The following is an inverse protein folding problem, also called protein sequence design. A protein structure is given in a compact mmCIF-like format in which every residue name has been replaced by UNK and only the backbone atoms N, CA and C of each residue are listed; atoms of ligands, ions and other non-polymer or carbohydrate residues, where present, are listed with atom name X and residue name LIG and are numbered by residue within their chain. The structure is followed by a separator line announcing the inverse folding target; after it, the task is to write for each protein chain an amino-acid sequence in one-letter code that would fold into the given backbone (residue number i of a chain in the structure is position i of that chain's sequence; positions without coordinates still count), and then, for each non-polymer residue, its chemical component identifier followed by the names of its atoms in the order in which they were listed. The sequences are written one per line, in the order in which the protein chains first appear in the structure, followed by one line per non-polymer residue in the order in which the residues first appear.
data_IF_032170059552
#
_entry.id   IF_032170059552
#
_cell.length_a   1.000
_cell.length_b   1.000
_cell.length_c   1.000
_cell.angle_alpha   90.00
_cell.angle_beta   90.00
_cell.angle_gamma   90.00
#
_symmetry.space_group_name_H-M   'P 1'
#
loop_
_entity.id
_entity.type
_entity.pdbx_description
1 polymer ?
#
# COMPACT_ATOMS: atom_id res chain seq x y z
N UNK A 1 25.65 -10.20 0.91
CA UNK A 1 26.18 -8.93 0.64
C UNK A 1 25.69 -8.04 -0.83
N UNK A 2 25.73 -6.62 -0.51
CA UNK A 2 25.25 -5.86 -1.25
C UNK A 2 25.58 -5.30 -2.35
N UNK A 3 25.49 -6.13 -3.53
CA UNK A 3 27.00 -6.14 -4.69
C UNK A 3 26.83 -4.49 -5.32
N UNK A 4 28.36 -4.35 -5.20
CA UNK A 4 28.46 -3.10 -5.65
C UNK A 4 27.95 -2.20 -6.72
N UNK A 5 27.80 -2.97 -7.74
CA UNK A 5 26.41 -3.22 -8.64
C UNK A 5 25.70 -2.42 -8.39
N UNK A 6 24.43 -2.60 -7.70
CA UNK A 6 22.98 -2.24 -7.30
C UNK A 6 22.97 -1.09 -6.51
N UNK A 7 23.44 -0.54 -5.81
CA UNK A 7 23.90 0.84 -5.16
C UNK A 7 22.87 1.92 -6.36
N UNK A 8 23.20 2.07 -7.54
CA UNK A 8 22.93 3.13 -8.05
C UNK A 8 21.37 2.57 -8.25
N UNK A 9 20.99 2.00 -8.68
CA UNK A 9 19.35 1.39 -7.93
C UNK A 9 18.76 1.91 -6.87
N UNK A 10 19.62 1.80 -5.90
CA UNK A 10 18.88 1.58 -4.31
C UNK A 10 19.27 3.81 -4.37
N UNK A 11 19.96 4.22 -4.65
CA UNK A 11 19.62 5.57 -4.39
C UNK A 11 18.93 5.85 -5.33
N UNK A 12 18.46 5.81 -6.48
CA UNK A 12 17.36 6.35 -7.60
C UNK A 12 15.83 5.98 -6.89
N UNK A 13 16.04 4.50 -6.40
CA UNK A 13 14.81 4.64 -5.53
C UNK A 13 14.25 5.15 -4.28
N UNK A 14 15.56 5.81 -3.44
CA UNK A 14 15.66 6.17 -2.55
C UNK A 14 15.17 8.17 -2.50
N UNK A 15 15.55 8.05 -3.77
CA UNK A 15 15.64 9.61 -4.33
C UNK A 15 13.90 9.44 -4.66
N UNK A 16 13.89 8.85 -5.31
CA UNK A 16 12.13 8.89 -5.76
C UNK A 16 10.82 8.31 -5.01
N UNK A 17 11.53 7.61 -3.60
CA UNK A 17 10.92 7.77 -2.22
C UNK A 17 10.39 9.21 -1.65
N UNK A 18 11.96 9.72 -1.62
CA UNK A 18 11.58 11.09 -1.22
C UNK A 18 11.01 12.13 -1.65
N UNK A 19 10.98 11.93 -2.94
CA UNK A 19 10.66 13.07 -4.01
C UNK A 19 8.78 12.75 -4.16
N UNK A 20 8.38 12.01 -4.43
CA UNK A 20 6.63 11.19 -3.91
C UNK A 20 6.35 11.93 -2.46
N UNK A 21 7.28 11.00 -1.30
CA UNK A 21 7.06 11.20 -0.02
C UNK A 21 7.12 13.08 0.44
N UNK A 22 7.49 13.76 -0.16
CA UNK A 22 7.34 15.47 -0.32
C UNK A 22 5.95 15.83 -1.00
N UNK A 23 5.85 15.03 -2.35
CA UNK A 23 4.91 15.59 -2.92
C UNK A 23 3.76 15.21 -2.39
N UNK A 24 3.39 14.22 -1.35
CA UNK A 24 2.37 13.68 -0.85
C UNK A 24 1.70 15.15 0.76
N UNK A 25 3.43 15.62 0.71
CA UNK A 25 2.80 16.66 2.10
C UNK A 25 1.97 17.87 1.48
N UNK A 26 2.30 18.16 0.26
CA UNK A 26 1.69 19.18 -0.55
C UNK A 26 0.73 18.84 -1.65
N UNK A 27 0.05 17.08 -1.53
CA UNK A 27 -0.88 16.82 -2.23
C UNK A 27 -2.20 17.37 -1.62
N UNK A 28 -2.93 17.77 -2.07
CA UNK A 28 -4.65 17.12 -1.68
C UNK A 28 -5.09 15.98 -1.87
N UNK A 29 -6.51 15.97 -1.19
CA UNK A 29 -7.16 15.04 -1.35
C UNK A 29 -7.33 14.16 -2.83
N UNK A 30 -7.84 15.43 -3.74
CA UNK A 30 -7.97 15.23 -5.12
C UNK A 30 -6.79 14.47 -5.75
N UNK A 31 -5.34 15.11 -5.45
CA UNK A 31 -4.15 14.53 -6.19
C UNK A 31 -4.22 13.11 -5.79
N UNK A 32 -4.55 12.43 -5.28
CA UNK A 32 -4.66 11.01 -4.61
C UNK A 32 -5.79 10.19 -5.15
N UNK A 33 -6.95 10.76 -5.86
CA UNK A 33 -7.65 10.08 -6.35
C UNK A 33 -6.91 8.86 -6.96
N UNK A 34 -5.92 8.83 -7.85
CA UNK A 34 -5.50 7.45 -8.40
C UNK A 34 -5.47 6.37 -7.35
N UNK A 35 -5.58 6.75 -6.10
CA UNK A 35 -5.27 5.76 -5.38
C UNK A 35 -6.94 5.41 -4.57
N UNK A 36 -7.66 6.38 -4.34
CA UNK A 36 -8.51 6.70 -3.93
C UNK A 36 -10.12 5.99 -4.51
N UNK A 37 -9.79 6.48 -6.13
CA UNK A 37 -11.20 5.77 -6.80
C UNK A 37 -11.15 4.40 -7.20
N UNK A 38 -10.26 3.91 -7.27
CA UNK A 38 -10.06 2.42 -7.24
C UNK A 38 -10.58 1.62 -6.11
N UNK A 39 -9.55 2.14 -4.86
CA UNK A 39 -9.97 1.84 -3.71
C UNK A 39 -11.58 2.15 -3.24
N UNK A 40 -12.16 3.27 -3.92
CA UNK A 40 -13.38 3.26 -3.27
C UNK A 40 -14.55 2.57 -4.33
N UNK A 41 -13.91 1.91 -5.49
CA UNK A 41 -14.83 1.48 -6.66
C UNK A 41 -14.42 -0.23 -5.82
N UNK A 42 -13.62 -0.85 -4.89
CA UNK A 42 -13.88 -1.88 -4.43
C UNK A 42 -14.40 -2.06 -2.82
N UNK A 43 -14.36 -0.73 -2.60
CA UNK A 43 -15.53 -0.91 -1.24
C UNK A 43 -16.96 -1.11 -1.47
N UNK A 44 -17.10 0.04 -2.79
CA UNK A 44 -18.48 -0.05 -3.67
C UNK A 44 -19.15 -1.56 -4.05
N UNK A 45 -18.06 -2.01 -4.08
CA UNK A 45 -19.00 -3.72 -4.86
C UNK A 45 -18.83 -4.41 -3.58
N UNK A 46 -18.02 -4.08 -2.76
CA UNK A 46 -18.08 -5.39 -1.49
C UNK A 46 -18.86 -4.49 -0.51
N UNK A 47 -19.51 -3.17 0.13
CA UNK A 47 -20.25 -2.92 0.66
C UNK A 47 -22.15 -3.07 -0.08
N UNK A 48 -22.06 -2.47 -1.57
CA UNK A 48 -23.26 -2.96 -2.14
C UNK A 48 -23.66 -0.79 -2.07
N UNK A 49 -22.91 -0.29 -1.47
CA UNK A 49 -23.28 1.09 -1.25
C UNK A 49 -22.46 2.10 -2.40
N UNK A 50 -23.08 3.42 -2.58
CA UNK A 50 -22.31 4.20 -3.35
C UNK A 50 -22.46 5.43 -2.42
N UNK A 51 -20.56 6.00 -2.88
CA UNK A 51 -20.52 6.64 -2.11
C UNK A 51 -20.28 8.41 -2.66
N UNK A 52 -20.31 9.25 -2.16
CA UNK A 52 -21.13 10.76 -2.74
C UNK A 52 -19.11 11.53 -2.61
N UNK A 53 -18.72 12.00 -3.82
CA UNK A 53 -17.74 12.77 -3.60
C UNK A 53 -17.60 13.91 -3.32
N UNK A 54 -16.80 14.07 -2.40
CA UNK A 54 -16.20 15.75 -2.06
C UNK A 54 -15.27 16.46 -2.37
N UNK A 55 -14.99 17.61 -3.05
CA UNK A 55 -13.64 17.83 -4.24
C UNK A 55 -12.47 18.40 -2.73
N UNK A 56 -13.05 18.12 -1.57
CA UNK A 56 -12.24 18.99 -0.65
C UNK A 56 -12.37 17.67 0.58
N UNK A 57 -13.34 17.31 0.84
CA UNK A 57 -13.30 15.52 1.89
C UNK A 57 -13.22 14.80 1.28
N UNK A 58 -12.88 14.19 0.04
CA UNK A 58 -13.17 13.15 -0.56
C UNK A 58 -14.59 12.00 -0.51
N UNK A 59 -14.13 10.70 -0.39
CA UNK A 59 -15.82 9.68 -0.57
C UNK A 59 -16.36 9.36 0.53
N UNK A 60 -17.74 9.85 0.55
CA UNK A 60 -18.55 10.36 1.70
C UNK A 60 -19.95 8.93 1.80
N UNK A 61 -20.01 7.99 2.88
CA UNK A 61 -20.65 7.30 2.84
C UNK A 61 -21.84 7.77 3.76
N UNK A 62 -23.01 8.11 3.10
CA UNK A 62 -23.96 8.53 3.88
C UNK A 62 -24.48 7.41 4.94
N UNK A 63 -24.79 6.21 4.63
CA UNK A 63 -25.46 5.10 5.30
C UNK A 63 -24.60 4.71 6.15
N UNK A 64 -22.75 5.22 6.21
CA UNK A 64 -21.96 4.13 7.26
C UNK A 64 -21.56 5.64 7.99
N UNK A 65 -22.00 6.64 7.57
CA UNK A 65 -21.12 8.17 8.21
C UNK A 65 -19.82 7.65 8.22
N UNK A 66 -19.24 7.48 7.38
CA UNK A 66 -17.67 7.48 7.48
C UNK A 66 -17.05 8.44 6.08
N UNK A 67 -15.98 8.78 6.38
CA UNK A 67 -15.26 9.80 5.29
C UNK A 67 -13.64 8.76 4.81
N UNK A 68 -13.86 8.93 3.48
CA UNK A 68 -12.69 8.25 3.25
C UNK A 68 -12.02 9.55 2.38
N UNK A 69 -10.77 9.67 2.95
CA UNK A 69 -9.99 10.94 2.90
C UNK A 69 -8.30 10.54 2.68
N UNK A 70 -7.61 11.63 2.64
CA UNK A 70 -6.29 11.84 2.32
C UNK A 70 -5.73 10.25 3.02
N UNK A 71 -6.27 10.56 4.55
CA UNK A 71 -5.34 9.62 5.35
C UNK A 71 -6.02 7.78 4.99
N UNK A 72 -7.04 7.54 4.23
CA UNK A 72 -7.15 6.62 3.66
C UNK A 72 -6.46 6.04 2.54
N UNK A 73 -5.98 6.89 1.41
CA UNK A 73 -5.21 6.48 0.19
C UNK A 73 -4.16 5.31 0.75
N UNK A 74 -4.16 5.29 1.77
CA UNK A 74 -3.04 3.96 1.50
C UNK A 74 -1.74 4.36 0.95
N UNK A 75 -1.25 5.97 0.73
CA UNK A 75 -0.18 6.91 -0.14
C UNK A 75 1.32 6.09 0.55
N UNK A 76 1.53 5.82 1.62
CA UNK A 76 2.62 6.05 2.65
C UNK A 76 3.03 4.29 2.33
N UNK A 77 1.72 3.46 2.50
CA UNK A 77 1.95 1.90 2.59
C UNK A 77 2.45 1.69 1.09
N UNK A 78 1.77 2.48 -0.23
CA UNK A 78 2.44 1.70 -1.35
C UNK A 78 4.12 2.53 -1.25
N UNK A 79 4.14 3.71 -0.91
CA UNK A 79 5.34 3.80 -0.64
C UNK A 79 6.30 2.72 -0.24
N UNK A 80 6.44 2.51 1.33
CA UNK A 80 6.85 0.96 1.67
C UNK A 80 7.29 0.35 0.80
N UNK A 81 5.89 -0.06 0.48
CA UNK A 81 6.06 -1.55 -0.30
C UNK A 81 6.79 -1.45 -1.28
N UNK A 82 7.19 -0.54 -1.83
CA UNK A 82 7.76 -0.15 -3.43
C UNK A 82 8.83 -0.47 -3.06
N UNK A 83 9.58 0.25 -1.49
CA UNK A 83 10.97 0.30 -1.45
C UNK A 83 11.20 -1.37 -0.92
N UNK A 84 10.36 -1.89 -0.17
CA UNK A 84 10.65 -3.38 -0.44
C UNK A 84 10.81 -4.30 -0.85
N UNK A 85 9.70 -4.23 -2.00
CA UNK A 85 9.98 -4.62 -3.39
C UNK A 85 11.29 -4.64 -4.36
N UNK A 86 11.47 -3.11 -4.08
CA UNK A 86 12.78 -2.80 -4.88
C UNK A 86 14.13 -3.46 -4.45
N UNK A 87 14.23 -3.98 -3.25
CA UNK A 87 15.12 -4.18 -1.97
C UNK A 87 15.14 -5.49 -2.52
N UNK A 88 14.20 -6.28 -2.49
CA UNK A 88 14.06 -7.64 -2.70
C UNK A 88 14.34 -8.44 -3.95
N UNK A 89 13.82 -7.65 -4.76
CA UNK A 89 13.81 -7.97 -6.69
C UNK A 89 15.05 -7.59 -6.86
N UNK A 90 15.81 -6.22 -6.89
CA UNK A 90 17.23 -6.06 -6.89
C UNK A 90 18.29 -7.09 -6.53
N UNK A 91 17.87 -7.50 -5.02
CA UNK A 91 18.80 -9.05 -4.54
C UNK A 91 19.09 -9.88 -5.44
N UNK A 92 18.08 -10.23 -6.34
CA UNK A 92 18.17 -11.47 -6.86
C UNK A 92 18.28 -11.03 -8.56
N UNK A 93 18.31 -10.01 -8.94
CA UNK A 93 18.59 -9.75 -10.74
C UNK A 93 20.04 -9.41 -11.11
N UNK A 94 20.34 -9.80 -11.97
CA UNK A 94 21.91 -9.42 -12.32
C UNK A 94 22.28 -8.55 -13.30
N UNK A 95 21.16 -8.57 -14.48
CA UNK A 95 21.64 -8.29 -15.94
C UNK A 95 20.68 -6.30 -15.57
N UNK A 96 21.18 -5.39 -16.30
CA UNK A 96 21.28 -3.96 -16.20
C UNK A 96 19.69 -4.18 -16.47
N UNK A 97 19.13 -4.74 -17.56
CA UNK A 97 17.85 -4.81 -18.04
C UNK A 97 16.87 -5.06 -17.22
N UNK A 98 17.46 -6.41 -16.38
CA UNK A 98 16.50 -6.72 -15.34
C UNK A 98 16.11 -6.26 -14.29
N UNK A 99 17.12 -5.30 -13.65
CA UNK A 99 17.29 -4.05 -12.61
C UNK A 99 15.96 -2.69 -13.04
N UNK A 100 16.76 -2.25 -14.55
CA UNK A 100 15.41 -1.35 -14.26
C UNK A 100 13.84 -1.71 -14.69
N UNK A 101 13.87 -3.03 -15.39
CA UNK A 101 12.38 -3.63 -15.03
C UNK A 101 11.85 -4.10 -13.71
N UNK A 102 13.01 -4.32 -13.07
CA UNK A 102 12.85 -4.82 -11.25
C UNK A 102 11.90 -3.29 -10.69
N UNK A 103 12.66 -2.33 -11.34
CA UNK A 103 11.80 -0.62 -10.41
C UNK A 103 9.80 -0.67 -10.96
N UNK A 104 10.25 -0.57 -12.41
CA UNK A 104 8.61 -0.75 -12.72
C UNK A 104 7.80 -1.63 -12.03
N UNK A 105 8.34 -2.66 -12.37
CA UNK A 105 7.94 -3.88 -11.59
C UNK A 105 7.33 -3.89 -10.29
N UNK A 106 8.27 -3.07 -9.71
CA UNK A 106 8.02 -3.00 -7.95
C UNK A 106 7.12 -1.94 -7.70
N UNK A 107 7.21 -0.62 -8.37
CA UNK A 107 6.07 0.32 -8.35
C UNK A 107 4.60 0.06 -8.82
N UNK A 108 4.43 -1.00 -9.67
CA UNK A 108 3.18 -1.44 -10.32
C UNK A 108 2.55 -2.07 -9.38
N UNK A 109 3.72 -3.23 -9.00
CA UNK A 109 3.55 -4.38 -8.15
C UNK A 109 2.44 -3.63 -6.63
N UNK A 110 3.78 -2.41 -6.05
CA UNK A 110 3.54 -1.99 -4.67
C UNK A 110 1.64 -1.57 -4.92
N UNK A 111 1.76 -0.28 -6.54
CA UNK A 111 0.67 -0.35 -6.74
C UNK A 111 -0.68 -1.02 -6.30
N UNK A 112 -0.88 -1.99 -7.06
CA UNK A 112 -1.79 -3.09 -6.98
C UNK A 112 -1.96 -3.70 -5.61
N UNK A 113 -1.51 -4.03 -4.98
CA UNK A 113 -0.98 -4.52 -3.47
C UNK A 113 -1.67 -3.48 -2.74
N UNK A 114 -1.06 -2.41 -2.70
CA UNK A 114 -1.61 -1.33 -1.80
C UNK A 114 -3.15 -0.90 -1.89
N UNK A 115 -3.72 -1.08 -3.22
CA UNK A 115 -5.54 -1.26 -3.36
C UNK A 115 -6.13 -2.34 -2.96
N UNK A 116 -5.62 -3.49 -2.86
CA UNK A 116 -6.15 -4.66 -2.25
C UNK A 116 -5.96 -4.80 -0.85
N UNK A 117 -5.14 -4.32 -0.29
CA UNK A 117 -4.85 -4.22 1.19
C UNK A 117 -5.31 -2.74 1.87
N UNK A 118 -5.56 -1.73 1.12
CA UNK A 118 -6.39 -0.74 1.58
C UNK A 118 -7.94 -0.98 0.90
N UNK A 119 -8.26 -1.70 0.41
CA UNK A 119 -9.75 -1.81 0.11
C UNK A 119 -9.89 -3.09 1.59
N UNK A 120 -9.66 -3.58 2.03
CA UNK A 120 -9.47 -4.23 3.02
C UNK A 120 -9.12 -3.99 4.58
N UNK A 121 -8.39 -2.81 4.77
CA UNK A 121 -8.35 -2.01 5.72
C UNK A 121 -9.83 -0.93 6.00
N UNK A 122 -9.99 -0.33 4.88
CA UNK A 122 -11.33 0.59 5.13
C UNK A 122 -13.07 -0.34 5.27
N UNK A 123 -12.71 -1.56 4.74
CA UNK A 123 -13.82 -2.84 4.79
C UNK A 123 -13.40 -3.38 6.21
N UNK A 124 -12.50 -3.68 6.79
CA UNK A 124 -12.37 -3.84 8.29
C UNK A 124 -13.01 -2.76 9.25
N UNK A 125 -12.56 -1.80 8.53
CA UNK A 125 -13.19 -0.90 9.71
C UNK A 125 -14.51 -0.22 9.67
N UNK A 126 -15.39 -0.33 8.58
CA UNK A 126 -16.68 -0.17 8.33
C UNK A 126 -17.18 -1.87 9.25
N UNK A 127 -16.78 -2.73 8.83
CA UNK A 127 -17.50 -3.85 9.92
C UNK A 127 -17.22 -3.66 11.46
N UNK A 128 -16.26 -3.06 11.72
CA UNK A 128 -15.85 -3.06 12.87
C UNK A 128 -16.89 -1.85 13.50
N UNK A 129 -17.03 -0.89 12.78
CA UNK A 129 -18.20 0.17 12.98
C UNK A 129 -19.16 -0.33 13.63
N UNK A 130 -19.98 -1.17 12.36
CA UNK A 130 -21.07 -1.21 12.58
C UNK A 130 -21.19 -2.61 13.69
N UNK A 131 -20.46 -3.25 14.31
CA UNK A 131 -20.64 -3.76 15.51
C UNK A 131 -20.80 -3.25 16.62
N UNK A 132 -20.68 -1.63 16.92
CA UNK A 132 -20.56 -1.15 17.83
C UNK A 132 -19.92 -1.75 19.00
N UNK A 133 -18.65 -1.82 18.98
CA UNK A 133 -17.99 -2.48 20.70
C UNK A 133 -17.64 -1.74 21.29
N UNK A 134 -19.02 -1.41 21.71
CA UNK A 134 -19.17 -0.52 22.87
C UNK A 134 -18.33 -0.88 24.44
N UNK A 135 -17.87 -1.57 24.09
CA UNK A 135 -16.51 -2.48 25.31
C UNK A 135 -15.60 -1.07 25.32
N UNK A 136 -14.96 -0.23 24.65
CA UNK A 136 -14.45 0.86 24.68
C UNK A 136 -14.88 2.25 23.87
N UNK A 137 -15.30 2.96 25.06
CA UNK A 137 -15.87 3.99 24.18
C UNK A 137 -14.69 5.22 23.57
N UNK A 138 -13.26 4.55 22.74
CA UNK A 138 -12.64 5.37 22.36
C UNK A 138 -12.89 5.74 20.96
N UNK A 139 -12.05 6.86 20.80
CA UNK A 139 -12.81 8.06 19.57
C UNK A 139 -12.34 7.37 18.31
N UNK A 140 -13.59 6.99 16.95
CA UNK A 140 -14.49 6.88 16.11
C UNK A 140 -12.56 7.03 15.09
N UNK A 141 -11.71 8.42 15.44
CA UNK A 141 -10.57 8.70 14.91
C UNK A 141 -9.18 8.03 15.16
N UNK A 142 -9.43 7.41 16.15
CA UNK A 142 -8.21 6.47 17.04
C UNK A 142 -8.55 5.00 16.54
N UNK A 143 -9.70 4.33 16.23
CA UNK A 143 -9.65 3.11 16.18
C UNK A 143 -9.51 2.87 14.39
N UNK A 144 -9.58 4.09 13.48
CA UNK A 144 -9.60 3.78 12.52
C UNK A 144 -7.82 3.62 12.12
N UNK A 145 -7.28 4.82 12.71
CA UNK A 145 -5.57 4.65 12.86
C UNK A 145 -4.99 3.54 13.62
N UNK A 146 -5.67 2.53 14.48
CA UNK A 146 -5.32 1.38 14.93
C UNK A 146 -5.17 0.38 13.82
N UNK A 147 -6.56 0.30 13.70
CA UNK A 147 -6.39 -0.97 12.16
C UNK A 147 -5.79 -0.26 10.93
N UNK A 148 -5.53 1.22 10.46
CA UNK A 148 -4.40 0.78 9.63
C UNK A 148 -3.03 0.34 9.90
N UNK A 149 -2.46 0.92 11.00
CA UNK A 149 -1.40 0.34 11.63
C UNK A 149 -1.09 -1.11 11.34
N UNK A 150 -2.32 -1.58 11.73
CA UNK A 150 -1.98 -3.03 12.69
C UNK A 150 -2.41 -3.75 10.99
N UNK A 151 -3.47 -3.65 10.28
CA UNK A 151 -3.51 -3.83 8.90
C UNK A 151 -2.03 -3.77 7.75
N UNK A 152 -1.56 -2.36 7.66
CA UNK A 152 -0.60 -2.40 6.81
C UNK A 152 0.83 -3.24 7.55
N UNK A 153 0.58 -2.92 8.81
CA UNK A 153 1.95 -3.42 9.21
C UNK A 153 1.80 -5.28 9.34
N UNK A 154 0.81 -6.11 9.24
CA UNK A 154 0.47 -7.43 9.32
C UNK A 154 0.99 -8.16 7.89
N UNK A 155 0.11 -7.18 6.26
CA UNK A 155 0.22 -7.47 5.26
C UNK A 155 1.68 -7.03 4.66
N UNK A 156 2.87 -5.88 5.59
CA UNK A 156 3.93 -5.77 4.98
C UNK A 156 4.71 -6.48 5.39
N UNK A 157 4.57 -7.71 6.71
CA UNK A 157 5.31 -8.55 7.02
C UNK A 157 5.01 -10.12 6.27
N UNK A 158 3.89 -9.72 5.82
CA UNK A 158 3.51 -11.05 5.70
C UNK A 158 4.04 -11.12 3.97
N UNK A 159 4.17 -9.79 3.41
CA UNK A 159 4.17 -10.19 1.88
C UNK A 159 5.52 -10.04 1.67
N UNK A 160 6.78 -9.59 2.63
CA UNK A 160 8.45 -9.39 3.25
C UNK A 160 8.47 -10.69 3.16
N UNK A 161 7.88 -12.09 4.02
CA UNK A 161 8.22 -13.04 4.00
C UNK A 161 8.03 -14.21 2.75
N UNK A 162 6.32 -14.04 2.08
CA UNK A 162 6.35 -14.25 0.73
C UNK A 162 7.25 -14.30 -0.18
N UNK A 163 7.65 -12.93 -0.65
CA UNK A 163 8.41 -12.52 -1.75
C UNK A 163 10.09 -13.39 -1.24
N UNK A 164 10.53 -13.14 0.09
CA UNK A 164 11.70 -13.74 0.27
C UNK A 164 11.28 -15.52 0.24
N UNK A 165 10.70 -15.99 0.51
CA UNK A 165 10.26 -17.04 0.23
C UNK A 165 10.28 -17.87 -0.71
N UNK A 166 9.64 -16.97 -1.63
CA UNK A 166 9.24 -17.35 -2.98
C UNK A 166 11.01 -17.30 -4.32
N UNK A 167 11.67 -16.39 -3.48
CA UNK A 167 12.29 -15.83 -4.29
C UNK A 167 14.40 -16.80 -4.12
N UNK A 168 14.43 -17.16 -2.50
CA UNK A 168 15.13 -18.05 -2.08
C UNK A 168 14.85 -19.50 -2.49
N UNK A 169 13.53 -20.00 -2.41
CA UNK A 169 13.15 -21.35 -3.64
C UNK A 169 13.79 -21.30 -4.60
N UNK A 170 13.14 -20.59 -5.34
CA UNK A 170 14.11 -20.58 -6.87
C UNK A 170 15.09 -20.35 -7.54
N UNK A 171 15.99 -19.70 -5.83
CA UNK A 171 17.66 -19.68 -6.52
C UNK A 171 18.11 -20.88 -5.61
N UNK A 172 17.33 -22.09 -4.94
CA UNK A 172 18.11 -23.49 -4.33
C UNK A 172 17.31 -24.08 -5.73
N UNK A 173 16.24 -23.95 -6.66
CA UNK A 173 15.99 -24.99 -7.98
C UNK A 173 17.01 -24.67 -9.19
N UNK A 174 17.98 -23.52 -9.11
CA UNK A 174 18.51 -23.09 -9.96
C UNK A 174 19.82 -23.07 -9.68
N UNK A 175 20.42 -23.67 -8.48
CA UNK A 175 21.60 -25.02 -8.38
C UNK A 175 21.80 -26.30 -8.89
N UNK A 176 20.25 -26.80 -8.89
CA UNK A 176 20.12 -28.15 -9.11
C UNK A 176 20.40 -28.90 -10.66
N UNK A 177 20.79 -27.63 -11.29
CA UNK A 177 20.29 -27.96 -12.92
C UNK A 177 21.43 -27.38 -13.54
#
# INVERSE_FOLDING_TARGET
MITNKNIPYYIIAFVLFIVLKVGYRYAGTEDLDFLLHPTNKMISLLTGLQATYGQDSGYFYEKLNIIIDKSCSGYNFWLLSFIMFTILLLRHTTTRFQKINTLWISIIGAYLFTIGVNSARIFTSIIIQRQDISILHIDPSITHQVIGITTNLTFLVLTYLLIERILTHKKSDAKLT
#
